data_IF_693828973719
#
_entry.id   IF_693828973719
#
_cell.length_a   1.000
_cell.length_b   1.000
_cell.length_c   1.000
_cell.angle_alpha   90.00
_cell.angle_beta   90.00
_cell.angle_gamma   90.00
#
_symmetry.space_group_name_H-M   'P 1'
#
loop_
_entity.id
_entity.type
_entity.pdbx_description
1 polymer ?
#
# COMPACT_ATOMS: atom_id res chain seq x y z
N UNK A 1 -0.55 33.51 2.72
CA UNK A 1 -0.84 32.13 2.29
C UNK A 1 0.24 31.46 1.67
N UNK A 2 0.56 30.33 2.36
CA UNK A 2 1.49 29.22 2.35
C UNK A 2 2.02 28.63 0.26
N UNK A 3 0.75 29.06 -0.38
CA UNK A 3 0.40 28.31 -1.63
C UNK A 3 1.20 29.97 -2.49
N UNK A 4 1.08 31.00 -2.38
CA UNK A 4 1.58 32.46 -2.18
C UNK A 4 3.09 32.48 -2.39
N UNK A 5 2.96 32.15 -1.06
CA UNK A 5 4.96 31.99 -0.89
C UNK A 5 6.05 31.12 -1.18
N UNK A 6 4.91 29.78 -1.61
CA UNK A 6 5.75 29.30 -2.56
C UNK A 6 5.91 29.00 -3.76
N UNK A 7 4.96 29.76 -4.38
CA UNK A 7 4.91 30.37 -5.84
C UNK A 7 6.21 31.72 -6.09
N UNK A 8 5.98 32.44 -4.97
CA UNK A 8 7.13 33.50 -4.76
C UNK A 8 8.07 33.00 -4.89
N UNK A 9 8.53 32.16 -3.89
CA UNK A 9 9.49 31.41 -3.66
C UNK A 9 10.36 30.42 -4.34
N UNK A 10 9.71 30.13 -5.28
CA UNK A 10 10.14 28.62 -6.19
C UNK A 10 9.57 29.01 -7.59
N UNK A 11 9.48 29.99 -8.36
CA UNK A 11 8.79 30.23 -9.61
C UNK A 11 8.86 29.28 -10.81
N UNK A 12 9.78 28.36 -10.71
CA UNK A 12 10.19 27.53 -11.56
C UNK A 12 9.26 26.07 -11.27
N UNK A 13 8.64 25.83 -10.36
CA UNK A 13 7.81 24.76 -9.70
C UNK A 13 6.45 25.09 -9.37
N UNK A 14 6.21 23.54 -10.56
CA UNK A 14 4.49 23.65 -10.64
C UNK A 14 3.63 23.42 -9.37
N UNK A 15 3.44 24.84 -8.85
CA UNK A 15 2.57 24.33 -7.67
C UNK A 15 1.16 24.47 -7.72
N UNK A 16 0.89 22.72 -7.52
CA UNK A 16 -0.86 22.22 -7.26
C UNK A 16 -1.52 22.59 -6.09
N UNK A 17 -2.94 23.43 -5.48
CA UNK A 17 -3.24 23.42 -4.38
C UNK A 17 -4.47 22.87 -4.15
N UNK A 18 -4.54 21.28 -3.80
CA UNK A 18 -5.75 20.53 -4.46
C UNK A 18 -5.23 19.43 -2.89
N UNK A 19 -6.48 18.57 -2.95
CA UNK A 19 -6.82 17.55 -2.03
C UNK A 19 -6.45 16.35 -2.88
N UNK A 20 -4.96 15.93 -2.38
CA UNK A 20 -4.55 15.31 -3.25
C UNK A 20 -5.33 13.50 -2.98
N UNK A 21 -6.34 13.09 -2.17
CA UNK A 21 -7.04 12.03 -2.28
C UNK A 21 -8.03 12.35 -3.15
N UNK A 22 -8.30 13.98 -4.09
CA UNK A 22 -9.18 13.80 -5.03
C UNK A 22 -8.49 14.46 -6.49
N UNK A 23 -7.23 14.45 -6.40
CA UNK A 23 -6.37 14.55 -7.33
C UNK A 23 -6.57 13.73 -8.35
N UNK A 24 -6.12 13.76 -9.60
CA UNK A 24 -6.14 13.06 -10.80
C UNK A 24 -4.65 12.86 -10.89
N UNK A 25 -4.35 11.55 -10.82
CA UNK A 25 -3.04 10.91 -10.98
C UNK A 25 -2.29 10.76 -12.29
N UNK A 26 -3.18 10.11 -13.08
CA UNK A 26 -3.02 10.39 -14.79
C UNK A 26 -2.92 11.77 -15.41
N UNK A 27 -3.51 12.80 -14.92
CA UNK A 27 -3.03 14.37 -15.27
C UNK A 27 -1.93 14.58 -14.38
N UNK A 28 -1.95 14.19 -13.45
CA UNK A 28 -0.28 15.07 -12.86
C UNK A 28 0.68 14.42 -13.37
N UNK A 29 0.65 12.77 -13.38
CA UNK A 29 2.21 12.04 -13.97
C UNK A 29 1.72 12.45 -15.41
N UNK A 30 1.20 13.19 -16.23
CA UNK A 30 1.22 13.05 -17.28
C UNK A 30 0.98 11.47 -18.47
N UNK A 31 0.35 10.60 -17.69
CA UNK A 31 -0.25 9.39 -18.56
C UNK A 31 -0.37 9.69 -19.82
N UNK A 32 0.51 9.46 -21.14
CA UNK A 32 -0.23 9.54 -22.43
C UNK A 32 0.01 7.95 -22.61
N UNK A 33 -1.06 7.89 -22.90
CA UNK A 33 -1.91 6.48 -23.56
C UNK A 33 -1.19 6.21 -24.80
N UNK A 34 -0.96 6.75 -25.56
CA UNK A 34 -0.18 6.49 -26.48
C UNK A 34 1.17 6.86 -26.78
N UNK A 35 2.42 6.04 -26.26
CA UNK A 35 3.75 6.43 -27.18
C UNK A 35 4.43 5.44 -26.82
N UNK A 36 4.65 4.52 -27.86
CA UNK A 36 5.46 3.08 -27.65
C UNK A 36 7.38 3.54 -28.12
N UNK A 37 7.56 4.75 -27.52
CA UNK A 37 8.94 4.86 -27.78
C UNK A 37 9.11 6.34 -26.81
N UNK A 38 10.16 5.46 -25.96
CA UNK A 38 11.11 6.44 -25.25
C UNK A 38 11.40 5.46 -23.70
N UNK A 39 12.88 5.55 -23.71
CA UNK A 39 12.89 4.92 -21.85
C UNK A 39 12.08 5.84 -21.34
N UNK A 40 11.51 5.15 -20.25
CA UNK A 40 9.97 5.86 -19.60
C UNK A 40 11.22 6.98 -18.69
N UNK A 41 11.21 7.64 -18.32
CA UNK A 41 11.94 7.98 -17.08
C UNK A 41 10.54 8.15 -16.01
N UNK A 42 10.60 7.31 -15.33
CA UNK A 42 9.65 6.72 -14.28
C UNK A 42 9.94 7.98 -12.82
N UNK A 43 8.83 7.94 -12.55
CA UNK A 43 8.35 9.51 -11.88
C UNK A 43 8.96 9.03 -9.96
N UNK A 44 9.70 9.71 -9.51
CA UNK A 44 9.84 9.68 -8.16
C UNK A 44 9.20 10.46 -7.31
N UNK A 45 8.63 10.26 -6.32
CA UNK A 45 7.47 10.96 -5.16
C UNK A 45 8.02 10.74 -4.23
N UNK A 46 8.24 12.25 -3.51
CA UNK A 46 8.18 12.26 -2.21
C UNK A 46 7.13 13.20 -0.93
N UNK A 47 7.05 12.74 -0.15
CA UNK A 47 6.09 13.26 0.67
C UNK A 47 5.89 12.87 2.45
N UNK A 48 6.33 14.05 2.96
CA UNK A 48 5.83 14.13 4.03
C UNK A 48 4.32 14.22 4.62
N UNK A 49 3.48 13.03 4.54
CA UNK A 49 2.19 13.00 4.87
C UNK A 49 1.27 13.29 5.47
N UNK A 50 0.21 14.04 5.97
CA UNK A 50 -0.40 13.78 6.92
C UNK A 50 -1.04 12.54 7.46
N UNK A 51 -0.98 12.00 8.84
CA UNK A 51 -1.45 10.83 8.94
C UNK A 51 -2.61 10.37 8.61
N UNK A 52 -3.80 11.21 9.18
CA UNK A 52 -4.88 10.62 8.44
C UNK A 52 -5.58 10.51 6.97
N UNK A 53 -4.04 10.67 6.21
CA UNK A 53 -4.45 10.38 4.94
C UNK A 53 -3.50 9.09 4.56
N UNK A 54 -2.32 9.11 5.27
CA UNK A 54 -1.71 8.07 4.37
C UNK A 54 -1.75 6.92 4.11
N UNK A 55 -2.73 5.99 5.01
CA UNK A 55 -3.48 4.85 4.19
C UNK A 55 -4.40 4.89 2.97
N UNK A 56 -5.58 5.84 3.14
CA UNK A 56 -6.02 6.10 2.02
C UNK A 56 -5.30 6.85 0.88
N UNK A 57 -3.94 7.48 0.53
CA UNK A 57 -3.46 7.79 0.03
C UNK A 57 -2.02 6.67 -0.48
N UNK A 58 -2.27 5.63 -0.21
CA UNK A 58 -1.31 4.61 -0.56
C UNK A 58 -2.29 3.93 -1.23
N UNK A 59 -3.95 3.52 -0.44
CA UNK A 59 -4.51 2.65 -1.71
C UNK A 59 -4.63 3.17 -3.18
N UNK A 60 -4.91 4.46 -2.86
CA UNK A 60 -4.97 5.33 -4.47
C UNK A 60 -3.92 4.81 -5.15
N UNK A 61 -2.69 5.14 -4.80
CA UNK A 61 -1.32 5.08 -5.29
C UNK A 61 -1.31 3.81 -5.98
N UNK A 62 -1.67 2.78 -5.02
CA UNK A 62 -2.25 0.98 -5.48
C UNK A 62 -2.46 1.00 -7.04
N UNK A 63 -4.11 1.54 -6.62
CA UNK A 63 -4.92 1.06 -7.68
C UNK A 63 -4.21 1.89 -8.95
N UNK A 64 -3.85 3.22 -8.83
CA UNK A 64 -3.34 3.98 -9.90
C UNK A 64 -2.05 3.03 -10.46
N UNK A 65 -1.24 2.70 -9.60
CA UNK A 65 -0.52 1.26 -10.61
C UNK A 65 -0.94 0.03 -11.13
N UNK A 66 -2.33 0.03 -10.55
CA UNK A 66 -2.90 -1.58 -11.55
C UNK A 66 -3.08 -0.87 -12.62
N UNK A 67 -3.73 0.12 -12.69
CA UNK A 67 -3.98 0.48 -14.15
C UNK A 67 -2.54 1.24 -14.73
N UNK A 68 -1.57 1.59 -14.47
CA UNK A 68 -0.34 2.26 -15.36
C UNK A 68 0.79 1.72 -14.58
N UNK A 69 1.31 0.54 -15.03
CA UNK A 69 2.56 -0.12 -14.75
C UNK A 69 3.47 0.70 -14.83
N UNK A 70 4.69 1.23 -14.53
CA UNK A 70 6.49 1.47 -14.52
C UNK A 70 6.11 2.69 -14.71
N UNK A 71 4.67 3.34 -14.44
CA UNK A 71 4.86 5.22 -14.19
C UNK A 71 5.57 5.25 -13.56
N UNK A 72 5.34 4.73 -11.90
CA UNK A 72 6.41 5.48 -10.77
C UNK A 72 7.40 4.70 -10.77
N UNK A 73 8.34 5.08 -10.79
CA UNK A 73 10.04 4.27 -10.04
C UNK A 73 10.39 4.03 -8.33
N UNK A 74 10.04 4.79 -7.68
CA UNK A 74 10.66 5.21 -6.24
C UNK A 74 9.45 6.01 -5.30
N UNK A 75 9.00 5.82 -4.42
CA UNK A 75 8.06 6.73 -3.32
C UNK A 75 9.27 6.67 -2.28
N UNK A 76 9.36 8.11 -1.80
CA UNK A 76 9.98 8.36 -0.45
C UNK A 76 8.55 8.95 0.36
N UNK A 77 8.12 8.25 1.66
CA UNK A 77 7.13 8.91 2.49
C UNK A 77 7.79 8.38 3.77
N UNK A 78 7.03 9.57 4.62
CA UNK A 78 6.94 9.72 6.14
C UNK A 78 5.71 9.38 6.64
N UNK A 79 5.38 8.20 7.55
CA UNK A 79 4.24 7.37 8.24
C UNK A 79 4.63 7.72 9.30
N UNK A 80 3.38 7.27 10.30
CA UNK A 80 3.55 7.11 11.57
C UNK A 80 4.38 5.83 11.84
N UNK A 81 5.01 5.50 12.80
CA UNK A 81 5.58 4.11 12.78
C UNK A 81 5.10 3.04 12.85
N UNK A 82 4.03 2.94 13.14
CA UNK A 82 2.67 1.63 13.13
C UNK A 82 2.18 1.56 11.99
N UNK A 83 1.80 2.80 11.14
CA UNK A 83 1.92 2.14 9.79
C UNK A 83 2.87 1.81 9.07
N UNK A 84 3.82 2.62 9.22
CA UNK A 84 4.98 1.83 8.28
C UNK A 84 6.03 0.31 8.88
N UNK A 85 5.27 -0.18 10.27
CA UNK A 85 5.88 -1.37 10.58
C UNK A 85 4.41 -2.74 10.39
N UNK A 86 3.29 -1.98 9.84
CA UNK A 86 2.65 -2.88 9.22
C UNK A 86 3.01 -2.77 7.16
N UNK A 87 3.10 -1.72 6.97
CA UNK A 87 3.90 -1.98 5.61
C UNK A 87 5.13 -3.00 5.06
N UNK A 88 5.97 -3.30 6.03
CA UNK A 88 7.01 -3.69 6.40
C UNK A 88 7.11 -5.17 7.09
N UNK A 89 6.10 -5.55 7.67
CA UNK A 89 5.52 -6.58 8.51
C UNK A 89 5.81 -8.02 7.68
N UNK A 90 6.53 -8.94 8.60
CA UNK A 90 6.37 -10.46 7.79
C UNK A 90 5.14 -11.03 8.23
N UNK A 91 4.98 -11.98 7.81
CA UNK A 91 4.13 -13.22 7.94
C UNK A 91 4.32 -13.58 9.31
N UNK A 92 2.90 -14.11 10.26
CA UNK A 92 3.42 -14.25 11.60
C UNK A 92 3.61 -13.22 12.67
N UNK A 93 3.98 -12.33 12.45
CA UNK A 93 4.89 -11.23 12.91
C UNK A 93 3.29 -10.33 14.03
N UNK A 94 2.93 -9.41 14.69
CA UNK A 94 1.97 -8.96 15.37
C UNK A 94 1.70 -7.62 14.55
N UNK A 95 2.18 -7.01 14.00
CA UNK A 95 1.56 -5.79 12.46
C UNK A 95 1.33 -6.72 11.64
N UNK A 96 1.29 -7.95 10.92
CA UNK A 96 0.83 -8.67 9.68
C UNK A 96 -0.17 -8.52 9.97
N UNK A 97 -0.96 -7.63 8.63
CA UNK A 97 -2.62 -7.72 8.58
C UNK A 97 -2.73 -7.64 7.62
N UNK A 98 -4.18 -6.95 6.99
CA UNK A 98 -4.76 -6.78 5.76
C UNK A 98 -3.73 -6.28 4.86
N UNK A 99 -3.31 -4.87 5.16
CA UNK A 99 -2.82 -3.66 5.00
C UNK A 99 -1.36 -4.10 4.40
N UNK A 100 -0.52 -5.45 5.27
CA UNK A 100 0.57 -5.53 5.22
C UNK A 100 0.63 -6.49 3.73
N UNK A 101 -0.66 -7.77 3.93
CA UNK A 101 -0.96 -8.41 2.56
C UNK A 101 -1.06 -7.69 1.10
N UNK A 102 -2.48 -6.65 1.48
CA UNK A 102 -2.25 -6.05 0.37
C UNK A 102 -1.35 -5.59 -0.70
N UNK A 103 -0.76 -4.19 0.20
CA UNK A 103 -0.06 -3.30 0.10
C UNK A 103 1.58 -3.93 -0.68
N UNK A 104 1.78 -5.20 -0.25
CA UNK A 104 3.03 -5.98 -0.64
C UNK A 104 2.84 -7.33 -1.57
N UNK A 105 1.43 -7.20 -2.03
CA UNK A 105 1.60 -7.73 -3.50
C UNK A 105 1.30 -6.50 -4.67
N UNK A 106 1.57 -5.36 -4.50
CA UNK A 106 1.82 -4.39 -5.07
C UNK A 106 3.26 -3.65 -5.16
N UNK A 107 3.59 -3.34 -3.73
CA UNK A 107 4.69 -2.81 -3.72
C UNK A 107 5.82 -3.58 -2.87
N UNK A 108 7.05 -3.10 -2.89
CA UNK A 108 8.25 -3.38 -1.74
C UNK A 108 8.61 -2.22 -0.80
N UNK A 109 8.69 -2.64 0.51
CA UNK A 109 8.78 -1.26 1.04
C UNK A 109 9.92 -1.70 2.24
N UNK A 110 10.95 -0.65 2.28
CA UNK A 110 12.16 -0.60 2.98
C UNK A 110 12.49 0.45 3.97
N UNK A 111 12.44 0.08 5.17
CA UNK A 111 12.57 1.10 6.39
C UNK A 111 14.10 2.01 5.50
N UNK A 112 14.26 3.36 5.84
CA UNK A 112 15.15 3.79 5.72
C UNK A 112 15.97 4.47 6.99
N UNK A 113 14.94 5.01 7.84
CA UNK A 113 15.02 5.73 9.53
C UNK A 113 13.89 5.91 9.89
N UNK A 114 14.01 6.26 11.64
CA UNK A 114 13.14 6.55 12.25
C UNK A 114 13.30 8.10 12.93
N UNK A 115 12.35 8.79 12.95
CA UNK A 115 12.23 10.21 13.61
C UNK A 115 11.35 10.36 15.01
N UNK A 116 12.42 10.84 15.11
CA UNK A 116 11.57 11.42 16.81
C UNK A 116 10.79 12.24 16.29
N UNK A 117 9.57 12.32 17.51
CA UNK A 117 8.86 13.42 17.60
C UNK A 117 9.28 14.80 18.09
N UNK A 118 10.39 14.76 18.70
CA UNK A 118 10.85 16.30 19.16
C UNK A 118 11.49 17.05 17.62
N UNK A 119 11.76 16.38 16.36
CA UNK A 119 11.89 16.69 15.38
C UNK A 119 11.20 17.91 14.62
N UNK A 120 9.65 17.58 15.18
CA UNK A 120 8.75 18.27 15.06
C UNK A 120 8.66 19.04 15.54
N UNK A 121 7.64 20.71 15.25
CA UNK A 121 7.50 21.81 15.79
C UNK A 121 5.20 21.95 14.96
N UNK A 122 4.65 21.40 15.60
CA UNK A 122 4.35 20.64 17.05
C UNK A 122 4.83 19.20 16.71
N UNK A 123 5.38 18.66 18.04
CA UNK A 123 5.62 17.71 17.86
C UNK A 123 4.60 16.54 17.81
N UNK A 124 4.51 15.49 17.24
CA UNK A 124 3.56 14.78 16.81
C UNK A 124 3.29 13.52 18.32
N UNK A 125 2.31 12.96 18.74
CA UNK A 125 2.38 12.20 19.87
C UNK A 125 3.30 10.82 19.80
N UNK A 126 3.81 10.17 18.42
CA UNK A 126 4.50 8.79 18.27
C UNK A 126 5.20 9.16 17.43
N UNK A 127 6.00 8.21 17.35
CA UNK A 127 7.09 8.16 16.17
C UNK A 127 6.84 8.17 14.99
N UNK A 128 7.46 9.00 14.21
CA UNK A 128 7.52 8.39 12.73
C UNK A 128 8.54 7.74 12.10
N UNK A 129 8.17 7.34 11.04
CA UNK A 129 9.09 6.34 10.04
C UNK A 129 9.85 7.15 8.76
N UNK A 130 10.66 6.70 8.04
CA UNK A 130 10.44 6.92 6.62
C UNK A 130 11.37 5.78 5.77
N UNK A 131 10.11 5.70 4.78
CA UNK A 131 10.51 4.27 4.30
C UNK A 131 10.15 4.49 2.72
N UNK A 132 11.63 4.04 1.85
CA UNK A 132 11.74 3.85 0.49
C UNK A 132 10.47 2.90 0.05
N UNK A 133 9.81 2.93 -0.66
CA UNK A 133 8.46 2.62 -1.45
C UNK A 133 9.08 2.14 -2.86
N UNK A 134 9.01 0.73 -3.89
CA UNK A 134 9.19 0.64 -4.84
C UNK A 134 7.96 -0.25 -5.32
N UNK A 135 7.05 0.30 -6.35
CA UNK A 135 6.44 -1.05 -7.52
C UNK A 135 6.93 -1.75 -7.57
N UNK A 136 6.18 -2.73 -7.46
CA UNK A 136 6.68 -4.36 -8.21
C UNK A 136 6.56 -4.66 -9.84
N UNK A 137 7.57 -4.97 -10.46
CA UNK A 137 6.75 -5.24 -11.60
C UNK A 137 6.44 -6.62 -12.35
N UNK A 138 6.62 -7.65 -11.02
CA UNK A 138 6.37 -8.94 -11.24
C UNK A 138 4.96 -9.06 -12.05
N UNK A 139 5.34 -10.08 -12.90
CA UNK A 139 3.95 -10.76 -13.85
C UNK A 139 2.66 -11.07 -12.54
N UNK A 140 3.14 -11.49 -10.79
CA UNK A 140 1.84 -12.26 -10.25
C UNK A 140 0.34 -10.84 -10.58
N UNK A 141 1.08 -9.81 -10.51
CA UNK A 141 0.06 -8.50 -10.08
C UNK A 141 -1.21 -8.75 -11.37
N UNK A 142 -0.78 -9.02 -12.59
CA UNK A 142 -1.59 -9.17 -13.50
C UNK A 142 -3.15 -10.13 -12.96
N UNK A 143 -2.73 -11.45 -12.13
CA UNK A 143 -4.21 -12.38 -11.71
C UNK A 143 -4.41 -12.13 -10.15
N UNK A 144 -4.38 -10.97 -9.88
CA UNK A 144 -4.99 -10.21 -8.30
C UNK A 144 -6.43 -10.50 -8.41
N UNK A 145 -6.97 -12.03 -7.55
CA UNK A 145 -8.62 -11.27 -8.03
C UNK A 145 -9.61 -10.78 -6.74
N UNK A 146 -9.98 -10.04 -7.93
CA UNK A 146 -11.29 -8.98 -7.57
C UNK A 146 -11.83 -8.94 -6.08
N UNK A 147 -12.67 -10.36 -5.13
CA UNK A 147 -12.36 -10.35 -4.14
C UNK A 147 -11.30 -10.88 -3.29
N UNK A 148 -10.47 -10.16 -3.62
CA UNK A 148 -8.87 -10.70 -2.54
C UNK A 148 -9.60 -9.22 -1.32
N UNK A 149 -9.98 -8.06 -1.64
CA UNK A 149 -10.17 -7.14 -0.69
C UNK A 149 -11.46 -7.70 0.61
N UNK A 150 -12.10 -8.07 -0.02
CA UNK A 150 -13.35 -9.01 0.26
C UNK A 150 -12.83 -10.05 1.30
N UNK A 151 -11.39 -11.03 1.08
CA UNK A 151 -11.30 -11.89 1.66
C UNK A 151 -10.59 -11.59 2.90
N UNK A 152 -9.60 -10.63 2.58
CA UNK A 152 -8.78 -10.11 3.73
C UNK A 152 -9.82 -9.50 4.50
N UNK A 153 -10.89 -8.98 4.48
CA UNK A 153 -11.81 -8.00 5.51
C UNK A 153 -12.04 -9.44 6.39
N UNK A 154 -12.76 -10.74 5.77
CA UNK A 154 -12.92 -11.49 6.59
C UNK A 154 -12.20 -12.22 7.24
N UNK A 155 -11.39 -12.77 6.53
CA UNK A 155 -10.23 -13.00 7.19
C UNK A 155 -9.48 -12.44 8.50
N UNK A 156 -9.43 -11.24 9.04
CA UNK A 156 -9.14 -10.29 10.24
C UNK A 156 -10.04 -9.13 10.29
N UNK A 157 -11.03 -10.20 10.16
CA UNK A 157 -12.50 -9.50 11.13
C UNK A 157 -12.53 -9.88 12.77
N UNK A 158 -11.87 -11.14 12.90
CA UNK A 158 -11.89 -12.33 14.04
C UNK A 158 -9.98 -12.59 14.07
N UNK A 159 -9.08 -11.92 13.68
CA UNK A 159 -8.17 -12.42 13.72
C UNK A 159 -7.37 -13.63 14.64
N UNK A 160 -8.04 -13.74 15.59
CA UNK A 160 -7.79 -14.38 16.97
C UNK A 160 -8.04 -16.19 17.15
N UNK A 161 -9.63 -15.63 16.05
CA UNK A 161 -10.59 -17.14 15.87
C UNK A 161 -9.15 -17.69 14.35
N UNK A 162 -9.45 -18.90 14.42
CA UNK A 162 -9.10 -20.38 12.86
C UNK A 162 -9.69 -20.09 11.61
N UNK A 163 -8.85 -20.00 11.03
CA UNK A 163 -9.91 -19.92 9.58
C UNK A 163 -10.96 -20.78 9.24
N UNK A 164 -11.25 -22.09 9.91
CA UNK A 164 -12.61 -22.63 9.46
C UNK A 164 -13.35 -22.19 10.19
N UNK A 165 -13.56 -21.22 11.30
CA UNK A 165 -14.54 -20.49 12.55
C UNK A 165 -14.44 -19.35 11.42
N UNK A 166 -13.69 -18.31 10.64
CA UNK A 166 -13.38 -17.33 10.05
C UNK A 166 -14.48 -17.58 8.60
N UNK A 167 -14.00 -18.55 8.24
CA UNK A 167 -14.83 -18.53 6.91
C UNK A 167 -16.22 -19.74 6.56
N UNK A 168 -16.57 -19.98 8.25
CA UNK A 168 -17.32 -20.88 8.21
C UNK A 168 -18.89 -21.15 7.32
N UNK A 169 -18.74 -19.83 6.67
CA UNK A 169 -20.05 -19.47 5.62
C UNK A 169 -19.48 -19.70 4.61
N UNK A 170 -18.81 -19.92 4.08
CA UNK A 170 -17.66 -20.16 2.83
C UNK A 170 -17.72 -21.93 2.59
N UNK A 171 -17.82 -22.41 1.54
CA UNK A 171 -17.11 -23.25 1.11
C UNK A 171 -16.05 -23.54 0.71
N UNK A 172 -14.70 -23.76 1.57
CA UNK A 172 -13.27 -24.05 1.87
C UNK A 172 -12.86 -25.48 0.98
N UNK A 173 -12.51 -25.76 0.52
CA UNK A 173 -11.39 -27.27 0.47
C UNK A 173 -10.30 -26.63 0.87
N UNK A 174 -10.18 -26.91 2.40
CA UNK A 174 -8.81 -26.69 2.90
C UNK A 174 -7.34 -27.19 2.44
N UNK A 175 -7.95 -28.84 1.83
CA UNK A 175 -7.36 -29.72 1.64
C UNK A 175 -6.66 -28.95 0.23
N UNK A 176 -6.85 -28.93 -0.69
CA UNK A 176 -6.61 -28.68 -2.12
C UNK A 176 -6.09 -27.49 -1.93
N UNK A 177 -5.67 -26.32 -0.82
CA UNK A 177 -5.50 -24.83 -0.80
C UNK A 177 -3.82 -25.52 0.04
N UNK A 178 -3.97 -27.07 0.56
CA UNK A 178 -2.73 -26.96 1.48
C UNK A 178 -2.61 -26.07 2.47
N UNK A 179 -4.06 -25.64 3.45
CA UNK A 179 -3.77 -24.39 4.34
C UNK A 179 -4.70 -25.51 5.34
N UNK A 180 -3.81 -25.44 6.77
CA UNK A 180 -4.53 -26.26 7.72
C UNK A 180 -5.82 -25.36 7.93
N UNK A 181 -6.79 -25.54 8.44
CA UNK A 181 -8.24 -25.17 9.03
C UNK A 181 -8.06 -24.53 10.07
N UNK A 182 -7.19 -25.11 11.00
CA UNK A 182 -7.07 -24.49 12.74
C UNK A 182 -6.02 -23.25 12.49
N UNK A 183 -5.32 -23.28 11.51
CA UNK A 183 -4.53 -21.90 11.52
C UNK A 183 -5.05 -20.54 11.37
N UNK A 184 -4.53 -19.48 12.25
CA UNK A 184 -5.16 -17.91 12.13
C UNK A 184 -4.72 -16.92 10.60
N UNK A 185 -5.74 -16.12 10.91
CA UNK A 185 -4.88 -15.85 9.47
C UNK A 185 -3.63 -14.68 9.42
N UNK A 186 -3.31 -14.57 10.34
CA UNK A 186 -1.84 -14.00 10.81
C UNK A 186 -0.94 -14.86 9.99
N UNK A 187 -1.12 -16.30 10.38
CA UNK A 187 -0.16 -17.45 9.95
C UNK A 187 -0.17 -17.61 8.28
N UNK A 188 -0.75 -16.59 7.71
CA UNK A 188 -1.33 -16.89 6.30
C UNK A 188 0.20 -16.00 5.35
N UNK A 189 0.69 -16.32 4.60
CA UNK A 189 1.18 -15.59 3.07
C UNK A 189 0.53 -14.91 2.50
N UNK A 190 0.83 -14.17 1.56
CA UNK A 190 0.09 -13.42 0.42
C UNK A 190 -0.34 -14.90 -0.99
N UNK A 191 0.21 -15.88 -0.45
CA UNK A 191 0.20 -16.44 -1.67
C UNK A 191 -0.49 -17.34 -0.98
N UNK A 192 -1.04 -17.78 -0.11
CA UNK A 192 -2.30 -18.60 0.43
C UNK A 192 -3.58 -17.48 0.32
N UNK A 193 -3.58 -16.47 0.59
CA UNK A 193 -4.61 -15.46 0.04
C UNK A 193 -5.24 -15.27 -0.89
N UNK A 194 -4.13 -15.78 -1.91
CA UNK A 194 -4.39 -15.23 -3.51
C UNK A 194 -5.28 -16.81 -3.86
N UNK A 195 -4.96 -18.19 -3.04
CA UNK A 195 -4.92 -19.24 -3.83
C UNK A 195 -6.33 -19.41 -3.33
N UNK A 196 -6.16 -19.03 -1.88
CA UNK A 196 -8.14 -18.95 -1.42
C UNK A 196 -8.87 -18.26 -1.83
N UNK A 197 -8.69 -16.58 -1.88
CA UNK A 197 -9.07 -15.44 -3.12
C UNK A 197 -9.87 -16.55 -4.42
N UNK A 198 -8.94 -16.81 -5.12
CA UNK A 198 -9.16 -17.95 -6.56
C UNK A 198 -10.25 -19.21 -5.99
N UNK A 199 -9.95 -19.61 -5.19
CA UNK A 199 -11.04 -21.02 -5.00
C UNK A 199 -12.29 -20.27 -4.00
N UNK A 200 -12.54 -19.24 -3.97
CA UNK A 200 -13.72 -18.08 -3.27
C UNK A 200 -13.95 -17.75 -4.17
N UNK A 201 -14.53 -18.07 -6.00
CA UNK A 201 -14.48 -17.09 -6.89
C UNK A 201 -16.16 -17.40 -7.06
#
# INVERSE_FOLDING_TARGET
DLVAFLRESYPDINIRSEDILKADFDQILSVKKNNSDSAKTKWKIIGNLPYNISSPLLMKIIEFLRTNPGVIGSMIFMFQKELASRLIASKGSKQWSKLSIYSQLFLEAELLFDVHPKSFSPPPKVMSSVLRITPREDQENQSIPNNLSEILNVAFSARRKTLQNVFKNYSVDWEALQIQPTARPDQLGKKDFLNLSRALL
#
